data_IF_311896488068
#
_entry.id   IF_311896488068
#
_cell.length_a   1.000
_cell.length_b   1.000
_cell.length_c   1.000
_cell.angle_alpha   90.00
_cell.angle_beta   90.00
_cell.angle_gamma   90.00
#
_symmetry.space_group_name_H-M   'P 1'
#
loop_
_entity.id
_entity.type
_entity.pdbx_description
1 polymer ?
#
# COMPACT_ATOMS: atom_id res chain seq x y z
N UNK A 1 -11.10 55.11 29.77
CA UNK A 1 -10.72 53.65 29.95
C UNK A 1 -12.25 53.00 29.46
N UNK A 2 -12.04 52.58 28.13
CA UNK A 2 -12.46 51.52 27.43
C UNK A 2 -12.05 50.88 26.31
N UNK A 3 -11.54 49.79 26.81
CA UNK A 3 -10.10 48.56 25.96
C UNK A 3 -11.47 47.76 25.63
N UNK A 4 -12.55 47.17 24.63
CA UNK A 4 -13.17 46.13 24.33
C UNK A 4 -12.05 45.07 23.76
N UNK A 5 -12.73 43.94 23.92
CA UNK A 5 -11.45 42.46 23.79
C UNK A 5 -11.40 42.10 22.61
N UNK A 6 -9.93 41.63 23.26
CA UNK A 6 -9.15 40.70 22.15
C UNK A 6 -10.19 39.42 21.90
N UNK A 7 -10.68 39.90 20.32
CA UNK A 7 -10.97 38.68 19.55
C UNK A 7 -9.89 37.95 19.11
N UNK A 8 -9.04 37.43 19.76
CA UNK A 8 -7.77 36.13 19.04
C UNK A 8 -8.54 34.87 18.78
N UNK A 9 -8.59 35.00 17.71
CA UNK A 9 -8.91 33.83 16.08
C UNK A 9 -9.23 32.56 16.64
N UNK A 10 -10.27 32.18 16.52
CA UNK A 10 -11.30 31.19 16.43
C UNK A 10 -10.84 30.35 15.22
N UNK A 11 -9.47 29.76 14.73
CA UNK A 11 -9.22 29.68 13.44
C UNK A 11 -9.93 27.87 13.00
N UNK A 12 -10.54 27.90 12.22
CA UNK A 12 -12.17 26.64 11.93
C UNK A 12 -10.84 25.53 12.23
N UNK A 13 -11.76 24.46 12.95
CA UNK A 13 -10.83 23.28 12.82
C UNK A 13 -10.44 22.75 11.35
N UNK A 14 -11.66 22.98 10.04
CA UNK A 14 -10.84 22.57 8.81
C UNK A 14 -9.58 23.37 8.67
N UNK A 15 -9.50 24.32 8.65
CA UNK A 15 -8.17 25.51 8.36
C UNK A 15 -7.02 24.14 9.18
N UNK A 16 -7.43 23.73 10.26
CA UNK A 16 -5.53 22.85 11.16
C UNK A 16 -5.53 21.65 10.51
N UNK A 17 -6.52 21.27 9.77
CA UNK A 17 -6.59 19.54 9.36
C UNK A 17 -5.88 19.52 8.25
N UNK A 18 -5.90 20.83 7.44
CA UNK A 18 -5.84 20.85 5.80
C UNK A 18 -3.88 21.42 6.15
N UNK A 19 -3.74 22.00 7.04
CA UNK A 19 -1.99 22.23 7.27
C UNK A 19 -1.69 21.18 7.92
N UNK A 20 -2.14 20.26 8.88
CA UNK A 20 -1.60 19.15 9.51
C UNK A 20 -1.14 18.30 8.18
N UNK A 21 -1.86 17.92 7.34
CA UNK A 21 -2.14 17.22 6.06
C UNK A 21 -0.94 17.35 4.92
N UNK A 22 -0.79 18.90 5.08
CA UNK A 22 0.09 19.23 3.85
C UNK A 22 1.36 19.11 4.73
N UNK A 23 1.69 19.15 5.90
CA UNK A 23 2.45 19.17 6.91
C UNK A 23 3.18 17.87 6.74
N UNK A 24 2.20 16.80 6.65
CA UNK A 24 2.53 15.21 6.99
C UNK A 24 2.84 14.81 5.33
N UNK A 25 2.16 15.50 4.24
CA UNK A 25 2.56 15.36 2.87
C UNK A 25 4.34 15.69 2.92
N UNK A 26 4.65 17.25 3.28
CA UNK A 26 5.46 17.46 3.18
C UNK A 26 6.88 16.69 3.80
N UNK A 27 6.45 16.22 4.96
CA UNK A 27 7.72 15.21 5.98
C UNK A 27 8.00 13.89 5.28
N UNK A 28 6.55 13.46 4.51
CA UNK A 28 6.71 12.40 3.23
C UNK A 28 7.82 12.21 2.33
N UNK A 29 7.80 13.38 1.83
CA UNK A 29 8.34 13.88 0.79
C UNK A 29 10.06 14.00 1.06
N UNK A 30 10.19 15.22 2.13
CA UNK A 30 11.48 15.09 2.55
C UNK A 30 12.17 14.12 2.93
N UNK A 31 11.31 12.77 3.75
CA UNK A 31 12.21 11.41 4.20
C UNK A 31 11.94 10.53 2.42
N UNK A 32 11.28 10.67 1.53
CA UNK A 32 11.56 10.33 0.14
C UNK A 32 12.97 10.27 -0.24
N UNK A 33 13.23 12.15 -0.22
CA UNK A 33 14.53 12.50 -0.91
C UNK A 33 15.55 11.98 -0.41
N UNK A 34 15.60 11.78 1.61
CA UNK A 34 16.61 11.45 1.77
C UNK A 34 17.30 9.93 1.62
N UNK A 35 15.72 9.19 1.27
CA UNK A 35 16.16 7.51 0.75
C UNK A 35 16.54 7.33 -0.55
N UNK A 36 17.02 8.42 -1.40
CA UNK A 36 17.10 8.42 -2.32
C UNK A 36 18.89 8.17 -3.16
N UNK A 37 19.58 8.32 -1.70
CA UNK A 37 20.87 7.83 -1.69
C UNK A 37 21.11 6.44 -1.84
N UNK A 38 22.41 5.99 -2.92
CA UNK A 38 22.67 4.60 -2.99
C UNK A 38 22.11 3.79 -2.07
N UNK A 39 22.95 4.08 -0.81
CA UNK A 39 23.01 3.23 0.51
C UNK A 39 21.88 2.98 0.81
N UNK A 40 20.85 3.22 0.44
CA UNK A 40 19.39 2.98 0.94
C UNK A 40 18.50 2.38 -0.04
N UNK A 41 18.83 2.01 -1.76
CA UNK A 41 17.72 1.77 -2.82
C UNK A 41 17.66 0.39 -2.57
N UNK A 42 18.59 -0.53 -1.94
CA UNK A 42 17.79 -2.31 -1.96
C UNK A 42 16.92 -2.17 -0.58
N UNK A 43 17.09 -1.16 0.33
CA UNK A 43 16.00 -0.75 1.55
C UNK A 43 14.92 -0.58 1.24
N UNK A 44 14.69 0.44 0.80
CA UNK A 44 13.50 0.95 0.48
C UNK A 44 12.43 -0.20 -0.49
N UNK A 45 13.47 -0.67 -2.04
CA UNK A 45 12.79 -1.91 -2.44
C UNK A 45 12.26 -2.77 -2.00
N UNK A 46 13.24 -3.25 -1.01
CA UNK A 46 12.94 -4.41 -0.02
C UNK A 46 11.63 -4.22 1.36
N UNK A 47 11.62 -3.08 1.90
CA UNK A 47 10.49 -1.94 2.60
C UNK A 47 9.01 -2.25 1.51
N UNK A 48 9.29 -2.08 0.63
CA UNK A 48 7.81 -1.55 -0.41
C UNK A 48 7.43 -3.24 -0.68
N UNK A 49 8.40 -4.24 -1.30
CA UNK A 49 7.90 -5.60 -0.98
C UNK A 49 7.41 -6.10 -0.27
N UNK A 50 7.87 -6.32 1.42
CA UNK A 50 7.52 -6.47 2.09
C UNK A 50 6.39 -5.61 3.04
N UNK A 51 6.38 -4.84 2.51
CA UNK A 51 4.74 -3.68 2.74
C UNK A 51 3.62 -4.07 1.67
N UNK A 52 3.62 -4.62 0.84
CA UNK A 52 2.71 -5.22 -0.33
C UNK A 52 2.28 -6.34 0.15
N UNK A 53 3.40 -7.12 0.78
CA UNK A 53 3.14 -8.61 1.05
C UNK A 53 2.08 -9.01 2.42
N UNK A 54 2.56 -8.14 3.51
CA UNK A 54 2.25 -7.68 4.85
C UNK A 54 0.53 -6.95 5.00
N UNK A 55 1.07 -6.32 4.43
CA UNK A 55 -0.20 -5.25 4.25
C UNK A 55 -0.56 -4.61 5.57
N UNK A 56 0.59 -4.58 6.83
CA UNK A 56 0.55 -3.39 8.05
C UNK A 56 2.67 -3.47 7.85
N UNK A 57 2.95 -2.35 8.67
CA UNK A 57 4.46 -2.35 9.12
C UNK A 57 4.49 -3.75 10.12
N UNK A 58 4.90 -4.77 9.58
CA UNK A 58 5.53 -5.80 10.30
C UNK A 58 6.19 -6.45 9.60
N UNK A 59 7.12 -7.90 10.63
CA UNK A 59 7.68 -8.64 9.97
C UNK A 59 9.35 -7.64 10.01
N UNK A 60 9.62 -8.47 8.79
CA UNK A 60 11.43 -7.95 8.58
C UNK A 60 12.06 -8.27 7.33
N UNK A 61 12.84 -7.54 7.13
CA UNK A 61 13.80 -7.61 5.58
C UNK A 61 15.24 -8.22 5.90
N UNK A 62 15.63 -9.20 4.52
CA UNK A 62 17.06 -9.72 5.09
C UNK A 62 17.42 -8.46 3.59
N UNK A 63 18.27 -8.25 4.34
CA UNK A 63 19.97 -7.77 2.49
C UNK A 63 21.23 -8.31 2.66
N UNK A 64 21.18 -9.55 2.04
CA UNK A 64 22.28 -10.30 1.74
C UNK A 64 23.45 -9.58 1.26
N UNK A 65 24.29 -9.44 1.76
CA UNK A 65 26.06 -8.92 0.80
C UNK A 65 25.52 -7.54 0.61
N UNK A 66 25.20 -6.77 1.95
CA UNK A 66 25.46 -5.65 2.11
C UNK A 66 26.52 -5.10 2.15
N UNK A 67 26.31 -3.90 1.35
CA UNK A 67 27.57 -3.09 0.64
C UNK A 67 28.50 -2.17 2.24
N UNK A 68 29.54 -2.07 2.40
CA UNK A 68 29.67 -1.03 3.32
C UNK A 68 28.85 -0.10 3.75
N UNK A 69 29.10 0.57 2.62
CA UNK A 69 28.02 1.96 2.75
C UNK A 69 26.50 1.79 2.94
N UNK A 70 26.21 0.81 2.21
CA UNK A 70 24.66 0.42 2.50
C UNK A 70 24.95 0.05 4.68
N UNK A 71 25.66 -0.86 4.69
CA UNK A 71 25.55 -1.33 6.24
C UNK A 71 25.81 -0.16 6.93
N UNK A 72 26.59 1.05 6.10
CA UNK A 72 27.12 2.43 7.39
C UNK A 72 25.58 3.48 7.68
N UNK A 73 24.98 3.54 6.38
CA UNK A 73 23.99 4.20 5.80
C UNK A 73 22.43 3.82 6.65
N UNK A 74 22.65 2.42 7.00
CA UNK A 74 21.15 1.72 7.50
C UNK A 74 21.60 2.11 8.88
N UNK A 75 22.52 1.62 9.53
CA UNK A 75 23.25 1.31 10.98
C UNK A 75 22.76 3.19 11.22
N UNK A 76 23.30 3.80 11.06
CA UNK A 76 23.20 5.22 11.11
C UNK A 76 21.66 6.26 11.22
N UNK A 77 20.88 5.86 10.43
CA UNK A 77 19.79 5.60 10.08
C UNK A 77 18.82 5.14 11.21
N UNK A 78 19.26 3.96 11.54
CA UNK A 78 18.53 3.20 12.62
C UNK A 78 18.70 3.61 14.27
N UNK A 79 20.17 4.45 14.26
CA UNK A 79 20.53 4.25 15.30
C UNK A 79 21.28 3.67 15.79
N UNK A 80 22.05 2.80 15.31
CA UNK A 80 22.48 1.11 15.65
C UNK A 80 23.76 1.33 15.56
N UNK A 81 24.98 0.17 16.20
CA UNK A 81 26.19 0.12 15.67
C UNK A 81 26.48 -0.14 14.46
N UNK A 82 27.41 -0.06 13.82
CA UNK A 82 27.69 -0.49 12.32
C UNK A 82 27.64 -2.43 12.53
N UNK A 83 27.05 -2.75 11.65
CA UNK A 83 26.45 -4.52 11.30
C UNK A 83 27.86 -4.97 10.94
N UNK A 84 28.80 -5.77 11.83
CA UNK A 84 29.71 -6.70 11.30
C UNK A 84 29.43 -7.55 10.68
N UNK A 85 28.37 -8.37 10.22
CA UNK A 85 27.99 -8.70 9.04
C UNK A 85 27.55 -8.03 7.43
N UNK A 86 27.87 -8.76 6.52
CA UNK A 86 27.16 -8.14 5.11
C UNK A 86 25.73 -8.74 4.91
N UNK A 87 25.51 -9.81 6.02
CA UNK A 87 23.92 -10.24 6.06
C UNK A 87 23.36 -9.42 7.31
N UNK A 88 22.26 -8.34 7.04
CA UNK A 88 21.70 -7.36 7.59
C UNK A 88 20.03 -7.26 7.95
N UNK A 89 19.34 -7.75 9.03
CA UNK A 89 18.60 -7.44 9.31
C UNK A 89 17.59 -6.78 9.51
N UNK A 90 16.56 -6.03 9.13
CA UNK A 90 15.70 -4.98 9.54
C UNK A 90 14.40 -5.16 9.54
N UNK A 91 14.11 -4.94 10.39
CA UNK A 91 12.56 -4.83 11.23
C UNK A 91 11.67 -3.62 10.16
N UNK A 92 10.59 -3.61 10.10
CA UNK A 92 9.91 -2.62 9.61
C UNK A 92 9.46 -1.61 10.81
N UNK A 93 9.22 -2.24 11.92
CA UNK A 93 8.64 -1.16 13.19
C UNK A 93 9.93 -0.40 13.75
N UNK A 94 11.26 -0.94 13.57
CA UNK A 94 12.43 -0.04 13.52
C UNK A 94 12.46 0.90 12.55
N UNK A 95 12.36 0.63 11.52
CA UNK A 95 11.86 1.92 10.15
C UNK A 95 11.28 2.74 10.64
N UNK A 96 10.39 2.56 10.75
CA UNK A 96 8.70 3.45 11.52
C UNK A 96 8.88 3.99 12.58
N UNK A 97 9.65 3.74 13.50
CA UNK A 97 10.70 4.44 14.49
C UNK A 97 11.09 5.72 14.18
N UNK A 98 12.31 5.39 13.30
CA UNK A 98 13.14 6.10 13.12
C UNK A 98 12.32 7.16 12.05
N UNK A 99 11.58 6.84 11.45
CA UNK A 99 11.07 7.68 10.07
C UNK A 99 10.11 8.96 11.61
N UNK A 100 9.39 8.49 12.04
CA UNK A 100 8.58 9.37 12.70
C UNK A 100 9.65 10.05 13.81
N UNK A 101 10.64 9.62 14.45
CA UNK A 101 11.54 10.21 15.18
C UNK A 101 11.55 11.67 14.02
N UNK A 102 13.00 11.48 12.71
CA UNK A 102 13.61 11.80 12.31
C UNK A 102 12.76 12.72 11.02
N UNK A 103 11.41 12.79 10.74
CA UNK A 103 10.82 13.63 9.73
C UNK A 103 9.45 13.33 9.87
N UNK A 104 8.79 12.61 11.34
CA UNK A 104 7.32 12.79 11.56
C UNK A 104 6.76 12.41 10.77
N UNK A 105 7.02 11.19 9.93
CA UNK A 105 6.49 10.58 8.87
C UNK A 105 6.44 9.09 9.34
N UNK A 106 4.94 8.32 8.57
CA UNK A 106 4.78 6.69 8.62
C UNK A 106 5.52 6.00 7.64
N UNK A 107 6.22 5.00 7.65
CA UNK A 107 6.64 4.26 6.31
C UNK A 107 5.33 3.94 5.53
N UNK A 108 4.11 3.88 5.40
CA UNK A 108 3.71 3.87 4.17
C UNK A 108 3.41 5.07 3.28
N UNK A 109 3.48 6.23 4.41
CA UNK A 109 3.54 7.63 3.79
C UNK A 109 4.94 8.04 2.51
N UNK A 110 5.99 7.36 3.50
CA UNK A 110 7.26 7.51 3.00
C UNK A 110 7.25 6.85 1.46
N UNK A 111 6.75 5.77 1.87
CA UNK A 111 6.72 5.11 0.58
C UNK A 111 5.98 5.52 -0.37
N UNK A 112 4.80 6.04 -0.13
CA UNK A 112 3.89 6.72 -1.52
C UNK A 112 4.51 7.48 -2.10
N UNK A 113 5.16 8.48 -0.96
CA UNK A 113 5.94 9.95 -1.57
C UNK A 113 7.27 9.10 -2.29
N UNK A 114 8.22 7.82 -2.15
CA UNK A 114 9.10 7.84 -2.90
C UNK A 114 8.60 6.68 -3.95
N UNK A 115 7.42 6.07 -4.60
CA UNK A 115 7.02 5.73 -5.32
C UNK A 115 5.95 6.13 -6.26
N UNK A 116 5.89 7.38 -6.56
CA UNK A 116 4.35 7.75 -6.82
C UNK A 116 3.66 7.19 -8.14
N UNK A 117 4.17 7.11 -9.03
CA UNK A 117 3.88 6.44 -9.73
C UNK A 117 3.35 4.67 -9.53
N UNK A 118 3.58 4.10 -8.30
CA UNK A 118 3.17 2.59 -7.91
C UNK A 118 1.88 2.92 -6.92
N UNK A 119 1.06 2.35 -7.31
CA UNK A 119 0.09 1.68 -6.16
C UNK A 119 0.53 0.71 -5.05
N UNK A 120 0.22 1.26 -3.86
CA UNK A 120 0.33 0.45 -2.61
C UNK A 120 -0.64 -0.33 -2.02
N UNK A 121 -0.97 -1.45 -3.31
CA UNK A 121 -1.86 -1.95 -3.11
C UNK A 121 -1.29 -3.49 -2.60
N UNK A 122 -1.98 -3.99 -1.32
CA UNK A 122 -1.46 -5.00 -0.86
C UNK A 122 -1.76 -6.50 -1.45
N UNK A 123 -1.13 -7.24 -0.86
CA UNK A 123 -1.66 -8.57 -0.97
C UNK A 123 -3.31 -8.69 -0.15
N UNK A 124 -3.49 -8.65 0.26
CA UNK A 124 -4.63 -8.40 0.92
C UNK A 124 -5.86 -7.59 -0.02
N UNK A 125 -5.09 -6.47 -0.59
CA UNK A 125 -6.59 -6.16 -0.90
C UNK A 125 -6.64 -6.41 -2.49
N UNK A 126 -5.58 -7.04 -2.96
CA UNK A 126 -5.65 -7.44 -4.37
C UNK A 126 -6.60 -8.63 -4.30
N UNK A 127 -6.48 -9.43 -3.12
CA UNK A 127 -7.40 -11.18 -3.18
C UNK A 127 -8.81 -10.68 -2.48
N UNK A 128 -9.27 -9.54 -2.20
CA UNK A 128 -10.27 -8.92 -2.01
C UNK A 128 -10.62 -8.27 -2.95
N UNK A 129 -10.00 -7.45 -3.78
CA UNK A 129 -10.43 -6.97 -5.24
C UNK A 129 -11.08 -8.11 -5.96
N UNK A 130 -10.53 -9.39 -6.49
CA UNK A 130 -10.29 -10.53 -7.37
C UNK A 130 -11.48 -10.96 -6.57
N UNK A 131 -11.47 -11.13 -5.44
CA UNK A 131 -13.19 -12.18 -4.61
C UNK A 131 -14.11 -11.25 -4.85
N UNK A 132 -14.32 -9.86 -5.10
CA UNK A 132 -15.33 -8.69 -5.28
C UNK A 132 -15.70 -9.34 -7.00
N UNK A 133 -14.47 -8.77 -7.52
CA UNK A 133 -14.63 -9.23 -9.05
C UNK A 133 -15.69 -10.56 -9.25
N UNK A 134 -15.22 -12.00 -8.56
CA UNK A 134 -15.79 -13.17 -8.98
C UNK A 134 -16.96 -12.98 -8.64
N UNK A 135 -17.28 -12.63 -7.62
CA UNK A 135 -19.10 -12.36 -6.87
C UNK A 135 -19.43 -11.63 -7.89
N UNK A 136 -19.12 -10.50 -8.15
CA UNK A 136 -19.73 -9.63 -9.00
C UNK A 136 -20.12 -10.28 -10.91
N UNK A 137 -18.74 -10.90 -11.41
CA UNK A 137 -18.60 -11.84 -12.53
C UNK A 137 -20.18 -12.92 -12.18
N UNK A 138 -20.38 -13.65 -11.13
CA UNK A 138 -20.96 -14.91 -10.93
C UNK A 138 -22.59 -14.03 -10.68
N UNK A 139 -22.84 -13.31 -10.08
CA UNK A 139 -24.17 -12.52 -10.15
C UNK A 139 -25.03 -12.00 -11.69
N UNK A 140 -23.92 -11.67 -12.47
CA UNK A 140 -24.05 -11.24 -13.41
C UNK A 140 -24.18 -12.37 -14.50
N UNK A 141 -23.43 -13.16 -14.70
CA UNK A 141 -24.09 -14.42 -15.08
C UNK A 141 -25.26 -15.25 -14.84
N UNK A 142 -25.78 -15.12 -13.73
CA UNK A 142 -26.89 -15.70 -12.94
C UNK A 142 -27.72 -14.69 -13.70
N UNK A 143 -27.83 -13.12 -13.11
CA UNK A 143 -29.23 -12.07 -14.23
C UNK A 143 -29.05 -12.40 -15.51
N UNK A 144 -28.09 -12.85 -16.56
CA UNK A 144 -28.12 -12.92 -17.60
C UNK A 144 -29.05 -14.46 -18.15
N UNK A 145 -29.15 -15.48 -17.29
CA UNK A 145 -29.51 -16.53 -16.98
C UNK A 145 -31.35 -16.52 -16.75
N UNK A 146 -31.44 -15.41 -15.81
CA UNK A 146 -32.94 -15.44 -15.02
C UNK A 146 -33.23 -14.40 -15.95
N UNK A 147 -32.95 -13.59 -16.78
CA UNK A 147 -33.56 -12.58 -17.68
C UNK A 147 -33.69 -13.49 -19.03
N UNK A 148 -33.28 -14.72 -19.81
CA UNK A 148 -33.77 -14.96 -20.24
C UNK A 148 -35.03 -16.11 -20.29
N UNK A 149 -36.07 -16.15 -21.31
CA UNK A 149 -36.70 -16.88 -21.27
C UNK A 149 -36.32 -18.68 -20.69
N UNK A 150 -37.94 -18.90 -19.53
CA UNK A 150 -37.38 -20.59 -19.64
C UNK A 150 -37.33 -21.46 -20.84
N UNK A 151 -38.00 -21.45 -21.83
CA UNK A 151 -37.91 -21.81 -23.11
C UNK A 151 -36.77 -22.21 -23.85
N UNK A 152 -35.45 -20.85 -23.65
CA UNK A 152 -35.09 -20.42 -24.21
C UNK A 152 -33.36 -21.45 -24.32
N UNK A 153 -33.04 -22.02 -25.65
CA UNK A 153 -31.81 -22.62 -25.45
C UNK A 153 -30.65 -21.81 -24.67
N UNK A 154 -30.51 -20.83 -24.98
CA UNK A 154 -29.41 -20.31 -23.82
C UNK A 154 -29.69 -20.34 -22.58
N UNK A 155 -30.17 -20.04 -22.01
CA UNK A 155 -31.01 -20.44 -20.84
C UNK A 155 -30.98 -21.53 -20.04
N UNK A 156 -30.96 -22.72 -20.53
CA UNK A 156 -30.47 -24.39 -20.70
C UNK A 156 -29.14 -24.33 -21.08
N UNK A 157 -28.54 -23.75 -21.60
CA UNK A 157 -26.78 -23.65 -22.30
C UNK A 157 -26.13 -23.14 -21.23
N UNK A 158 -26.72 -22.47 -20.43
CA UNK A 158 -25.93 -21.75 -19.05
C UNK A 158 -26.32 -22.20 -18.02
N UNK A 159 -27.48 -23.18 -17.41
CA UNK A 159 -27.54 -23.40 -16.43
C UNK A 159 -27.47 -25.09 -16.21
N UNK A 160 -27.24 -25.62 -17.14
CA UNK A 160 -27.44 -27.16 -17.22
C UNK A 160 -26.38 -27.48 -18.44
N UNK A 161 -25.78 -26.81 -19.42
CA UNK A 161 -24.60 -26.76 -20.35
C UNK A 161 -23.53 -27.45 -19.51
N UNK A 162 -22.94 -27.97 -20.48
CA UNK A 162 -21.65 -28.75 -20.03
C UNK A 162 -20.55 -27.70 -19.93
N UNK A 163 -20.43 -26.22 -20.84
CA UNK A 163 -20.07 -25.12 -20.91
C UNK A 163 -21.24 -23.79 -20.03
N UNK A 164 -22.00 -24.15 -19.31
CA UNK A 164 -22.69 -23.28 -18.76
C UNK A 164 -21.98 -22.45 -17.72
N UNK A 165 -22.80 -21.88 -16.81
CA UNK A 165 -21.55 -20.82 -16.02
C UNK A 165 -21.02 -20.43 -15.17
N UNK A 166 -20.58 -22.09 -14.60
CA UNK A 166 -19.61 -22.71 -13.73
C UNK A 166 -18.50 -22.72 -14.60
N UNK A 167 -18.64 -23.17 -15.59
CA UNK A 167 -17.52 -23.35 -16.76
C UNK A 167 -16.97 -22.07 -17.06
N UNK A 168 -17.64 -21.04 -17.67
CA UNK A 168 -17.57 -19.63 -17.73
C UNK A 168 -16.66 -18.70 -16.29
N UNK A 169 -17.67 -19.03 -15.67
CA UNK A 169 -16.93 -18.60 -14.29
C UNK A 169 -14.95 -19.22 -14.24
N UNK A 170 -15.33 -20.42 -14.14
CA UNK A 170 -13.66 -21.10 -14.00
C UNK A 170 -12.31 -20.77 -15.30
N UNK A 171 -13.29 -20.41 -16.32
CA UNK A 171 -12.54 -19.40 -17.20
C UNK A 171 -11.79 -18.24 -17.20
N UNK A 172 -12.95 -17.57 -17.30
CA UNK A 172 -12.61 -16.12 -17.01
C UNK A 172 -13.00 -15.30 -15.92
N UNK A 173 -12.67 -15.89 -14.67
CA UNK A 173 -12.99 -15.10 -13.41
C UNK A 173 -11.87 -14.69 -12.74
N UNK A 174 -10.53 -14.61 -13.56
CA UNK A 174 -9.44 -13.40 -13.17
C UNK A 174 -9.24 -13.22 -14.79
N UNK A 175 -9.76 -13.05 -15.73
CA UNK A 175 -9.47 -12.56 -17.24
C UNK A 175 -9.60 -10.76 -16.90
N UNK A 176 -8.31 -10.07 -17.83
CA UNK A 176 -8.49 -8.57 -17.50
C UNK A 176 -9.25 -8.40 -18.60
N UNK A 177 -10.26 -7.43 -18.94
CA UNK A 177 -9.97 -6.14 -19.91
C UNK A 177 -8.87 -5.46 -20.58
N UNK A 178 -8.62 -6.55 -21.57
CA UNK A 178 -7.55 -5.78 -22.40
C UNK A 178 -8.00 -4.47 -23.13
#
# INVERSE_FOLDING_TARGET
MSNQPDQVGQASRADQVDRADHQALQNAREAATFFTRPGYARLVLKLYEKYIEVGQVGGQIILQDATADERRDIASFLGKRLYPDTTIKVRLADVEKALMHSFNCTLPAMLRAYYPDRALVTRAEQRASHATHQVQFRSALAAIAAGLPAEARGRYWLEQGSHGQEWLFSRYKNAQLE
#
